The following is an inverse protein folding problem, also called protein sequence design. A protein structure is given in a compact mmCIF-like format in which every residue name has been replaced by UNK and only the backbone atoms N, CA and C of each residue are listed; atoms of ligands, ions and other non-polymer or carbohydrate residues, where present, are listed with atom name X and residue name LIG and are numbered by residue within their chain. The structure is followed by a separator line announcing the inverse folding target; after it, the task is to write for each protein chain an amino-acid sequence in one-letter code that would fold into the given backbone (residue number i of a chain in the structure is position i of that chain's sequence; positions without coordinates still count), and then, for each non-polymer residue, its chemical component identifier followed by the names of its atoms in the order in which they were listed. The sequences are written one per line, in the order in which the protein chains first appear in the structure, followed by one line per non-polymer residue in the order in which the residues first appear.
data_IF_165621563688
#
_entry.id   IF_165621563688
#
_cell.length_a   1.000
_cell.length_b   1.000
_cell.length_c   1.000
_cell.angle_alpha   90.00
_cell.angle_beta   90.00
_cell.angle_gamma   90.00
#
_symmetry.space_group_name_H-M   'P 1'
#
loop_
_entity.id
_entity.type
_entity.pdbx_description
1 polymer ?
#
# COMPACT_ATOMS: atom_id res chain seq x y z
N UNK A 1 63.23 -17.07 40.70
CA UNK A 1 62.57 -15.98 39.91
C UNK A 1 61.75 -16.26 39.19
N UNK A 2 60.35 -16.71 39.27
CA UNK A 2 59.33 -16.70 38.13
C UNK A 2 59.04 -15.14 37.61
N UNK A 3 58.82 -15.34 36.00
CA UNK A 3 58.11 -14.54 35.51
C UNK A 3 56.72 -15.12 35.35
N UNK A 4 55.77 -14.07 35.59
CA UNK A 4 54.16 -13.92 35.87
C UNK A 4 53.98 -13.27 34.48
N UNK A 5 53.08 -14.45 33.67
CA UNK A 5 52.57 -13.86 32.43
C UNK A 5 51.41 -12.83 32.60
N UNK A 6 51.17 -12.07 31.96
CA UNK A 6 50.61 -10.44 32.07
C UNK A 6 48.53 -11.92 31.42
N UNK A 7 48.10 -11.33 32.11
CA UNK A 7 46.64 -11.75 31.23
C UNK A 7 46.53 -10.52 30.23
N UNK A 8 46.36 -11.22 29.35
CA UNK A 8 45.86 -9.90 27.97
C UNK A 8 44.00 -9.48 28.32
N UNK A 9 43.47 -8.81 28.72
CA UNK A 9 42.19 -8.30 28.68
C UNK A 9 41.78 -8.04 27.19
N UNK A 10 40.83 -9.23 26.73
CA UNK A 10 40.25 -9.64 25.90
C UNK A 10 39.28 -8.09 25.74
N UNK A 11 39.76 -7.25 24.18
CA UNK A 11 38.54 -6.07 24.34
C UNK A 11 37.10 -6.44 24.71
N UNK A 12 36.39 -5.61 25.31
CA UNK A 12 34.88 -5.96 25.48
C UNK A 12 34.26 -5.58 24.07
N UNK A 13 33.77 -7.00 23.99
CA UNK A 13 32.98 -6.64 22.48
C UNK A 13 31.73 -5.77 22.77
N UNK A 14 31.65 -4.60 22.38
CA UNK A 14 30.67 -3.56 22.18
C UNK A 14 29.80 -3.78 21.73
N UNK A 15 28.44 -4.02 22.61
CA UNK A 15 26.62 -4.24 22.20
C UNK A 15 27.00 -3.74 20.61
N UNK A 16 26.62 -4.37 19.92
CA UNK A 16 25.97 -4.20 18.51
C UNK A 16 24.60 -3.33 18.41
N UNK A 17 24.31 -2.32 18.46
CA UNK A 17 22.84 -1.61 18.59
C UNK A 17 21.97 -2.08 18.42
N UNK A 18 21.22 -2.74 19.06
CA UNK A 18 20.34 -3.50 18.79
C UNK A 18 19.07 -2.44 17.96
N UNK A 19 18.76 -2.84 16.52
CA UNK A 19 17.85 -2.02 15.86
C UNK A 19 16.65 -1.63 16.92
N UNK A 20 16.47 -0.26 16.94
CA UNK A 20 15.46 0.14 18.34
C UNK A 20 14.05 0.15 17.58
N UNK A 21 13.12 -0.79 18.02
CA UNK A 21 12.02 -0.77 17.11
C UNK A 21 10.90 -0.23 17.57
N UNK A 22 10.80 0.58 18.60
CA UNK A 22 9.95 1.28 19.01
C UNK A 22 9.74 2.67 18.15
N UNK A 23 10.42 2.85 17.29
CA UNK A 23 10.31 4.35 16.93
C UNK A 23 9.25 4.34 15.48
N UNK A 24 9.92 2.66 14.56
CA UNK A 24 9.77 2.65 13.34
C UNK A 24 8.11 2.30 13.19
N UNK A 25 7.21 1.77 14.34
CA UNK A 25 6.26 1.46 14.23
C UNK A 25 5.18 2.25 14.95
N UNK A 26 5.37 3.49 15.38
CA UNK A 26 4.71 4.09 16.13
C UNK A 26 4.02 5.85 14.97
N UNK A 27 5.42 5.59 14.05
CA UNK A 27 4.65 6.71 13.03
C UNK A 27 3.64 6.43 12.13
N UNK A 28 3.61 5.30 11.76
CA UNK A 28 2.52 4.67 11.01
C UNK A 28 1.17 4.27 11.31
N UNK A 29 1.37 4.08 12.87
CA UNK A 29 0.36 3.88 13.19
C UNK A 29 -0.56 5.32 13.88
N UNK A 30 0.43 6.48 14.21
CA UNK A 30 -0.75 7.77 14.69
C UNK A 30 -0.95 7.99 13.21
N UNK A 31 -0.53 7.76 11.72
CA UNK A 31 -0.89 8.32 10.27
C UNK A 31 -2.01 7.29 9.62
N UNK A 32 -2.14 6.22 10.00
CA UNK A 32 -3.26 5.29 9.93
C UNK A 32 -4.67 5.59 10.91
N UNK A 33 -4.65 5.65 11.96
CA UNK A 33 -5.43 6.39 13.13
C UNK A 33 -5.58 7.72 12.40
N UNK A 34 -4.74 8.75 11.99
CA UNK A 34 -5.73 9.88 12.14
C UNK A 34 -6.23 10.24 10.88
N UNK A 35 -5.74 9.07 9.50
CA UNK A 35 -6.26 8.90 8.11
C UNK A 35 -7.97 8.42 8.56
N UNK A 36 -7.87 7.26 9.24
CA UNK A 36 -9.11 6.77 9.71
C UNK A 36 -10.20 7.86 10.09
N UNK A 37 -9.65 8.33 11.31
CA UNK A 37 -10.71 9.65 12.05
C UNK A 37 -11.08 10.69 10.82
N UNK A 38 -10.42 10.65 9.87
CA UNK A 38 -10.11 11.91 8.55
C UNK A 38 -11.69 11.31 7.92
N UNK A 39 -11.23 10.14 7.49
CA UNK A 39 -12.12 9.25 6.78
C UNK A 39 -13.75 8.94 7.28
N UNK A 40 -13.49 8.67 8.61
CA UNK A 40 -14.90 8.72 9.06
C UNK A 40 -15.82 10.12 9.55
N UNK A 41 -14.69 10.97 9.39
CA UNK A 41 -15.27 12.19 9.15
C UNK A 41 -15.80 12.78 7.95
N UNK A 42 -15.16 12.30 6.57
CA UNK A 42 -15.52 12.18 5.53
C UNK A 42 -17.39 11.91 5.11
N UNK A 43 -16.98 10.54 5.91
CA UNK A 43 -18.47 9.92 5.37
C UNK A 43 -19.28 9.71 6.64
N UNK A 44 -19.44 10.43 7.44
CA UNK A 44 -20.17 11.47 8.19
C UNK A 44 -20.96 12.77 7.81
N UNK A 45 -20.35 13.05 6.52
CA UNK A 45 -21.29 14.14 5.80
C UNK A 45 -21.74 13.81 4.09
N UNK A 46 -22.21 14.86 4.06
CA UNK A 46 -23.31 14.55 2.65
C UNK A 46 -21.89 14.95 1.37
N UNK A 47 -20.43 15.09 1.54
CA UNK A 47 -19.54 15.26 0.46
C UNK A 47 -19.33 14.20 -0.41
N UNK A 48 -19.44 13.13 -0.16
CA UNK A 48 -19.99 12.06 -1.55
C UNK A 48 -20.92 12.88 -2.89
N UNK A 49 -22.02 12.72 -2.33
CA UNK A 49 -23.10 13.34 -2.83
C UNK A 49 -22.52 14.47 -3.16
N UNK A 50 -22.11 15.31 -2.58
CA UNK A 50 -21.77 16.93 -3.21
C UNK A 50 -20.98 16.86 -4.27
N UNK A 51 -19.97 15.79 -4.09
CA UNK A 51 -18.87 16.04 -5.20
C UNK A 51 -19.47 15.14 -6.65
N UNK A 52 -20.40 13.92 -6.50
CA UNK A 52 -21.01 13.58 -7.15
C UNK A 52 -21.53 14.63 -8.21
N UNK A 53 -22.21 15.53 -7.19
CA UNK A 53 -23.00 16.21 -7.84
C UNK A 53 -22.19 17.72 -9.26
N UNK A 54 -20.96 17.31 -9.17
CA UNK A 54 -19.94 18.63 -9.55
C UNK A 54 -19.97 17.77 -11.23
N UNK A 55 -20.12 16.70 -10.86
CA UNK A 55 -19.64 15.66 -12.40
C UNK A 55 -21.11 15.27 -12.95
N UNK A 56 -21.77 15.16 -12.29
CA UNK A 56 -23.08 14.22 -12.71
C UNK A 56 -24.71 14.94 -12.11
N UNK A 57 -25.75 15.02 -13.38
CA UNK A 57 -26.99 15.62 -12.64
C UNK A 57 -28.09 14.48 -13.01
N UNK A 58 -29.53 14.57 -13.06
CA UNK A 58 -30.54 13.81 -13.01
C UNK A 58 -30.30 13.22 -14.62
N UNK A 59 -29.54 13.78 -15.73
CA UNK A 59 -29.32 13.07 -17.07
C UNK A 59 -28.52 12.33 -17.13
N UNK A 60 -27.18 12.29 -15.54
CA UNK A 60 -26.49 11.14 -15.50
C UNK A 60 -25.03 11.71 -15.65
N UNK A 61 -24.18 11.27 -15.72
CA UNK A 61 -22.68 11.82 -15.95
C UNK A 61 -22.37 11.74 -17.83
N UNK A 62 -21.89 12.66 -17.66
CA UNK A 62 -21.45 13.44 -19.05
C UNK A 62 -20.17 12.80 -19.56
N UNK A 63 -19.23 12.30 -18.47
CA UNK A 63 -18.16 11.89 -18.96
C UNK A 63 -17.62 10.53 -18.94
N UNK A 64 -19.32 9.57 -18.19
CA UNK A 64 -19.49 8.01 -18.25
C UNK A 64 -18.45 7.05 -19.58
N UNK A 65 -19.10 7.61 -20.83
CA UNK A 65 -18.63 7.06 -21.41
C UNK A 65 -17.55 7.72 -22.66
N UNK A 66 -17.07 8.81 -22.08
CA UNK A 66 -15.75 9.62 -22.67
C UNK A 66 -14.83 8.15 -22.34
N UNK A 67 -14.29 8.17 -24.00
CA UNK A 67 -12.99 7.48 -24.61
C UNK A 67 -11.95 7.79 -23.72
N UNK A 68 -11.36 8.99 -23.49
CA UNK A 68 -10.06 8.83 -22.76
C UNK A 68 -10.47 8.69 -21.48
N UNK A 69 -11.64 8.72 -20.32
CA UNK A 69 -12.22 8.21 -19.05
C UNK A 69 -12.24 6.62 -19.38
N UNK A 70 -12.83 6.30 -20.55
CA UNK A 70 -13.23 4.85 -20.38
C UNK A 70 -11.95 3.71 -21.59
N UNK A 71 -11.14 4.13 -22.18
CA UNK A 71 -10.02 3.42 -22.86
C UNK A 71 -8.94 3.73 -22.21
N UNK A 72 -8.62 5.03 -22.21
CA UNK A 72 -7.22 5.61 -21.29
C UNK A 72 -7.11 5.31 -19.68
N UNK A 73 -8.16 6.13 -18.91
CA UNK A 73 -8.17 6.33 -17.34
C UNK A 73 -8.96 4.73 -16.37
N UNK A 74 -9.57 4.30 -17.53
CA UNK A 74 -10.04 3.11 -16.85
C UNK A 74 -8.93 1.68 -17.30
N UNK A 75 -9.40 1.68 -18.75
CA UNK A 75 -8.80 -0.01 -19.55
C UNK A 75 -7.56 0.35 -19.34
N UNK A 76 -6.44 1.18 -19.82
CA UNK A 76 -4.95 1.10 -20.21
C UNK A 76 -4.35 1.39 -19.01
N UNK A 77 -5.21 1.98 -17.53
CA UNK A 77 -4.75 2.06 -16.11
C UNK A 77 -4.49 0.86 -16.01
N UNK A 78 -6.07 0.02 -15.68
CA UNK A 78 -5.70 -1.66 -15.18
C UNK A 78 -4.82 -2.30 -16.19
N UNK A 79 -4.55 -2.55 -17.30
CA UNK A 79 -3.54 -2.95 -17.95
C UNK A 79 -2.17 -2.62 -17.12
N UNK A 80 -1.88 -1.17 -17.37
CA UNK A 80 -0.30 -0.91 -16.42
C UNK A 80 -0.05 -1.13 -15.39
N UNK A 81 -1.17 -1.03 -14.18
CA UNK A 81 -1.23 -1.84 -13.20
C UNK A 81 -0.42 -2.48 -13.17
N UNK A 82 -1.17 -4.09 -13.97
CA UNK A 82 -0.99 -5.43 -14.11
C UNK A 82 0.22 -5.44 -14.18
N UNK A 83 0.58 -4.89 -15.63
CA UNK A 83 2.02 -4.97 -16.24
C UNK A 83 3.29 -4.25 -14.63
N UNK A 84 3.10 -3.42 -14.42
CA UNK A 84 3.82 -2.56 -12.90
C UNK A 84 3.66 -3.70 -12.08
N UNK A 85 2.78 -4.58 -12.04
CA UNK A 85 2.54 -5.81 -10.56
C UNK A 85 3.58 -6.95 -11.55
N UNK A 86 3.44 -7.29 -12.44
CA UNK A 86 4.82 -8.37 -13.40
C UNK A 86 6.02 -7.61 -12.89
N UNK A 87 6.20 -6.73 -13.72
CA UNK A 87 7.92 -6.50 -13.35
C UNK A 87 8.38 -6.30 -11.70
N UNK A 88 7.15 -6.02 -10.99
CA UNK A 88 7.41 -5.73 -9.45
C UNK A 88 8.12 -7.28 -9.41
N UNK A 89 7.53 -8.10 -9.38
CA UNK A 89 7.51 -9.15 -8.99
C UNK A 89 8.64 -9.98 -9.61
N UNK A 90 8.92 -9.81 -10.97
CA UNK A 90 10.14 -10.01 -11.75
C UNK A 90 11.05 -9.84 -11.22
N UNK A 91 11.45 -8.47 -10.22
CA UNK A 91 12.98 -7.94 -9.54
C UNK A 91 13.18 -8.77 -8.84
N UNK A 92 12.21 -9.79 -8.33
CA UNK A 92 12.71 -11.02 -6.93
C UNK A 92 13.95 -11.92 -7.61
N UNK A 93 13.53 -12.15 -8.54
CA UNK A 93 14.84 -12.91 -9.51
C UNK A 93 15.69 -12.11 -10.12
N UNK A 94 14.82 -10.75 -11.01
CA UNK A 94 15.90 -10.16 -11.47
C UNK A 94 16.14 -8.39 -11.27
N UNK A 95 16.88 -8.77 -10.01
CA UNK A 95 16.75 -7.41 -9.54
C UNK A 95 17.74 -6.01 -10.46
N UNK A 96 16.90 -5.07 -10.95
CA UNK A 96 17.55 -4.04 -11.83
C UNK A 96 17.50 -2.49 -11.35
N UNK A 97 18.32 -1.95 -11.20
CA UNK A 97 18.53 -0.34 -11.27
C UNK A 97 18.54 -0.26 -9.56
N UNK A 98 17.79 0.71 -9.38
CA UNK A 98 17.92 0.62 -7.29
C UNK A 98 17.25 -0.79 -6.87
N UNK A 99 16.75 -1.27 -7.37
CA UNK A 99 16.13 -2.13 -6.65
C UNK A 99 17.19 -3.62 -6.52
N UNK A 100 18.36 -3.13 -6.94
CA UNK A 100 19.32 -4.35 -6.39
C UNK A 100 20.25 -3.79 -5.09
N UNK A 101 19.52 -2.95 -4.59
CA UNK A 101 20.26 -2.67 -3.03
C UNK A 101 18.89 -2.67 -2.29
N UNK A 102 17.97 -3.32 -2.71
CA UNK A 102 16.83 -4.11 -1.75
C UNK A 102 17.14 -5.70 -1.62
N UNK A 103 17.14 -5.88 -0.62
CA UNK A 103 17.55 -7.67 -0.24
C UNK A 103 16.24 -8.63 -1.06
N UNK A 104 16.15 -9.73 -1.77
CA UNK A 104 15.15 -10.67 -2.21
C UNK A 104 14.09 -10.59 -0.89
N UNK A 105 14.21 -10.55 0.17
CA UNK A 105 12.67 -10.97 1.01
C UNK A 105 12.04 -9.63 1.16
N UNK A 106 12.81 -8.36 0.89
CA UNK A 106 12.15 -6.91 0.72
C UNK A 106 11.31 -7.04 -0.75
N UNK A 107 12.14 -6.89 -1.80
CA UNK A 107 11.40 -7.32 -2.91
C UNK A 107 9.85 -8.10 -3.03
N UNK A 108 10.23 -9.48 -2.19
CA UNK A 108 8.88 -9.99 -2.03
C UNK A 108 7.78 -9.99 -1.29
N UNK A 109 8.57 -8.92 -0.71
CA UNK A 109 7.48 -8.30 0.48
C UNK A 109 6.56 -7.37 -0.54
N UNK A 110 7.11 -6.65 -1.12
CA UNK A 110 6.96 -5.01 -2.12
C UNK A 110 5.89 -6.09 -2.94
N UNK A 111 6.19 -7.35 -3.73
CA UNK A 111 5.23 -7.42 -4.34
C UNK A 111 3.88 -8.34 -3.77
N UNK A 112 4.35 -9.12 -2.51
CA UNK A 112 3.05 -10.08 -1.80
C UNK A 112 2.27 -8.59 -1.22
N UNK A 113 2.91 -7.64 -0.71
CA UNK A 113 2.03 -6.46 -0.16
C UNK A 113 1.24 -5.61 -0.96
N UNK A 114 1.39 -5.71 -2.15
CA UNK A 114 0.43 -5.40 -3.35
C UNK A 114 -0.56 -6.12 -3.91
N UNK A 115 -0.43 -7.81 -4.36
CA UNK A 115 -0.80 -8.92 -4.02
C UNK A 115 -2.44 -8.99 -2.96
N UNK A 116 -1.61 -8.63 -1.88
CA UNK A 116 -2.83 -9.14 -0.62
C UNK A 116 -3.57 -7.88 -0.46
N UNK A 117 -2.59 -6.78 -1.05
CA UNK A 117 -3.89 -5.60 -1.10
C UNK A 117 -4.93 -5.36 -1.98
N UNK A 118 -4.62 -5.86 -3.28
CA UNK A 118 -5.35 -6.23 -4.35
C UNK A 118 -6.77 -7.01 -4.12
N UNK A 119 -5.95 -8.51 -2.92
CA UNK A 119 -7.10 -9.19 -2.88
C UNK A 119 -8.07 -9.00 -1.81
N UNK A 120 -7.48 -8.23 -0.34
CA UNK A 120 -8.27 -6.80 -0.07
C UNK A 120 -9.73 -6.26 -0.76
N UNK A 121 -8.93 -5.56 -1.26
CA UNK A 121 -10.31 -4.90 -2.16
C UNK A 121 -10.74 -5.43 -2.96
N UNK A 122 -10.59 -7.17 -3.28
CA UNK A 122 -11.75 -7.98 -3.79
C UNK A 122 -12.76 -8.13 -3.27
N UNK A 123 -12.14 -8.72 -2.07
CA UNK A 123 -13.01 -9.22 -1.14
C UNK A 123 -14.13 -8.55 -0.73
N UNK A 124 -13.92 -6.83 -0.33
CA UNK A 124 -14.67 -6.11 0.11
C UNK A 124 -15.73 -5.47 -1.03
N UNK A 125 -15.33 -5.62 -1.97
CA UNK A 125 -15.84 -5.07 -3.17
C UNK A 125 -16.65 -6.41 -4.05
N UNK A 126 -16.43 -7.44 -3.88
CA UNK A 126 -17.55 -8.61 -3.43
C UNK A 126 -18.44 -8.77 -2.30
N UNK A 127 -18.20 -8.48 -0.93
CA UNK A 127 -19.03 -8.83 0.03
C UNK A 127 -20.09 -7.03 -0.35
N UNK A 128 -19.91 -5.81 -0.97
CA UNK A 128 -20.60 -4.60 -0.47
C UNK A 128 -22.05 -5.03 -1.28
N UNK A 129 -22.90 -4.53 -0.59
CA UNK A 129 -24.03 -4.24 -1.93
C UNK A 129 -23.84 -2.53 -1.70
N UNK A 130 -23.17 -1.84 -1.88
CA UNK A 130 -23.16 -0.47 -2.06
C UNK A 130 -23.64 -0.48 -4.07
N UNK A 131 -24.33 0.49 -4.82
CA UNK A 131 -24.07 0.33 -5.96
C UNK A 131 -23.01 1.29 -6.35
N UNK A 132 -23.24 1.68 -7.68
CA UNK A 132 -22.73 3.66 -8.02
C UNK A 132 -23.33 4.53 -8.33
N UNK A 133 -22.67 5.67 -8.06
CA UNK A 133 -23.42 7.33 -8.34
C UNK A 133 -24.00 6.56 -9.77
N UNK A 134 -23.71 6.59 -10.42
CA UNK A 134 -24.36 6.67 -11.96
C UNK A 134 -25.43 5.64 -12.09
N UNK A 135 -26.20 4.70 -10.76
CA UNK A 135 -27.26 3.80 -10.88
C UNK A 135 -28.42 4.55 -9.95
N UNK A 136 -27.80 5.19 -9.30
CA UNK A 136 -28.55 6.28 -8.32
C UNK A 136 -29.54 6.72 -9.06
N UNK A 137 -30.97 7.33 -8.50
CA UNK A 137 -31.74 7.98 -9.37
C UNK A 137 -31.96 9.58 -9.20
N UNK A 138 -30.77 10.05 -8.03
CA UNK A 138 -30.15 11.09 -8.49
C UNK A 138 -29.68 11.73 -9.56
N UNK A 139 -28.97 10.05 -10.37
CA UNK A 139 -28.04 10.57 -11.21
C UNK A 139 -29.21 10.09 -12.81
N UNK A 140 -30.26 9.74 -12.78
CA UNK A 140 -31.04 8.95 -13.95
C UNK A 140 -31.18 7.59 -14.31
N UNK A 141 -30.22 6.99 -12.38
CA UNK A 141 -30.73 5.55 -12.29
C UNK A 141 -31.92 5.02 -11.60
N UNK A 142 -31.84 3.95 -11.06
CA UNK A 142 -32.82 3.42 -10.25
C UNK A 142 -32.64 3.10 -8.35
N UNK A 143 -31.61 3.39 -8.25
CA UNK A 143 -31.33 2.94 -7.25
C UNK A 143 -30.98 3.98 -6.34
N UNK A 144 -31.00 3.76 -4.61
CA UNK A 144 -31.51 4.78 -3.95
C UNK A 144 -30.23 4.91 -3.07
N UNK A 145 -29.77 6.21 -2.82
CA UNK A 145 -28.67 6.27 -2.08
C UNK A 145 -28.56 5.34 -1.17
N UNK A 146 -27.48 4.79 -0.09
CA UNK A 146 -27.51 4.11 1.15
C UNK A 146 -26.09 4.16 1.46
N UNK A 147 -25.53 4.66 2.57
CA UNK A 147 -24.30 4.43 2.75
C UNK A 147 -23.73 3.17 3.05
N UNK A 148 -22.29 2.76 2.11
CA UNK A 148 -22.12 1.72 2.25
C UNK A 148 -21.53 1.24 3.83
N UNK A 149 -22.22 1.70 4.83
CA UNK A 149 -21.96 1.22 6.30
C UNK A 149 -23.30 0.75 6.61
N UNK A 150 -24.17 1.01 5.64
CA UNK A 150 -25.43 0.30 6.11
C UNK A 150 -25.99 -0.88 6.02
N UNK A 151 -25.21 -2.09 6.55
CA UNK A 151 -25.39 -3.50 6.72
C UNK A 151 -26.65 -3.71 6.45
N UNK A 152 -27.02 -4.82 5.64
CA UNK A 152 -28.80 -5.42 5.21
C UNK A 152 -29.22 -4.64 4.53
N UNK A 153 -28.98 -3.31 4.63
CA UNK A 153 -29.99 -2.30 3.36
C UNK A 153 -29.63 -2.53 1.88
N UNK A 154 -30.82 -2.70 0.88
CA UNK A 154 -30.61 -2.80 -0.31
C UNK A 154 -30.69 -1.82 -0.96
N UNK A 155 -30.26 -0.58 -1.83
CA UNK A 155 -30.28 0.13 -2.57
C UNK A 155 -31.18 -0.19 -3.74
N UNK A 156 -30.97 -1.53 -3.96
CA UNK A 156 -32.21 -1.51 -5.43
C UNK A 156 -31.08 -1.59 -6.59
N UNK A 157 -29.93 -1.62 -6.39
CA UNK A 157 -29.03 -1.34 -7.67
C UNK A 157 -28.69 -2.71 -7.50
N UNK A 158 -27.55 -2.83 -8.67
CA UNK A 158 -26.28 -3.85 -8.66
C UNK A 158 -25.27 -3.97 -7.55
N UNK A 159 -25.30 -3.03 -6.70
CA UNK A 159 -24.45 -3.28 -5.78
C UNK A 159 -22.59 -3.36 -5.84
N UNK A 160 -21.97 -3.79 -5.06
CA UNK A 160 -20.50 -3.77 -5.49
C UNK A 160 -19.85 -3.03 -5.92
N UNK A 161 -19.88 -1.72 -5.79
CA UNK A 161 -19.41 -0.54 -5.95
C UNK A 161 -18.55 -0.06 -5.09
N UNK A 162 -18.46 0.15 -3.97
CA UNK A 162 -17.64 -0.43 -2.75
C UNK A 162 -16.29 -1.45 -2.48
N UNK A 163 -15.20 -1.09 -2.33
CA UNK A 163 -14.47 0.30 -2.59
C UNK A 163 -14.11 0.55 -3.71
N UNK A 164 -13.58 1.23 -4.41
CA UNK A 164 -13.12 1.46 -5.49
C UNK A 164 -11.67 0.64 -6.15
N UNK A 165 -12.63 -0.14 -6.92
CA UNK A 165 -11.03 -1.49 -7.34
C UNK A 165 -10.21 -0.62 -8.28
N UNK A 166 -10.42 0.35 -9.10
CA UNK A 166 -9.43 0.99 -9.90
C UNK A 166 -8.49 1.76 -9.19
N UNK A 167 -8.95 2.84 -8.44
CA UNK A 167 -7.89 3.24 -7.44
C UNK A 167 -6.89 2.52 -6.75
N UNK A 168 -7.27 0.88 -6.90
CA UNK A 168 -6.09 -0.02 -5.96
C UNK A 168 -5.02 -0.48 -6.80
N UNK A 169 -5.33 0.09 -8.53
CA UNK A 169 -4.30 -0.36 -9.18
C UNK A 169 -3.43 0.84 -9.20
N UNK A 170 -3.43 1.80 -7.95
CA UNK A 170 -2.23 2.58 -7.87
C UNK A 170 -1.84 2.65 -6.79
N UNK A 171 -3.23 2.50 -5.70
CA UNK A 171 -2.44 2.53 -4.14
C UNK A 171 -2.38 1.16 -3.60
N UNK A 172 -2.55 -0.42 -4.48
CA UNK A 172 -1.81 -1.68 -4.14
C UNK A 172 -0.48 -1.13 -3.56
N UNK A 173 0.03 -0.24 -4.00
CA UNK A 173 1.78 -0.56 -4.46
C UNK A 173 2.23 0.79 -3.42
N UNK A 174 1.21 0.87 -2.24
CA UNK A 174 1.53 1.64 -0.86
C UNK A 174 2.88 0.93 -0.12
N UNK A 175 2.36 -0.41 -0.03
CA UNK A 175 3.14 -1.39 0.65
C UNK A 175 4.67 -1.39 0.47
N UNK A 176 4.94 -1.04 -0.69
CA UNK A 176 6.35 -0.61 -1.19
C UNK A 176 7.18 0.15 0.06
N UNK A 177 6.53 1.59 0.06
CA UNK A 177 6.88 2.27 1.10
C UNK A 177 7.60 1.62 1.98
N UNK A 178 7.09 0.61 2.87
CA UNK A 178 7.59 0.29 4.11
C UNK A 178 8.50 -0.25 4.15
N UNK A 179 9.09 -0.87 2.91
CA UNK A 179 10.45 -2.11 2.87
C UNK A 179 11.51 -0.75 2.31
N UNK A 180 11.09 0.13 1.35
CA UNK A 180 11.92 0.85 0.64
C UNK A 180 12.37 2.24 1.41
N UNK A 181 11.54 2.77 2.70
CA UNK A 181 12.49 3.29 3.78
C UNK A 181 13.51 2.92 4.66
N UNK A 182 13.64 1.37 4.78
CA UNK A 182 14.89 0.64 5.57
C UNK A 182 16.09 1.00 5.05
N UNK A 183 16.02 0.91 3.37
CA UNK A 183 17.14 0.57 2.61
C UNK A 183 17.70 2.12 1.62
N UNK A 184 16.00 2.80 1.58
CA UNK A 184 16.23 3.99 0.25
C UNK A 184 14.93 4.94 0.60
N UNK A 185 15.79 5.94 1.71
CA UNK A 185 13.99 6.55 2.20
C UNK A 185 14.16 7.71 1.09
N UNK A 186 15.09 8.02 0.02
CA UNK A 186 14.61 9.08 -0.95
C UNK A 186 13.92 8.39 -1.91
N UNK A 187 13.84 7.28 -2.12
CA UNK A 187 13.58 6.51 -3.47
C UNK A 187 12.14 5.88 -2.41
N UNK A 188 11.82 5.61 -1.67
CA UNK A 188 10.72 5.76 -0.86
C UNK A 188 9.91 7.03 -0.33
N UNK A 189 9.85 8.01 -0.63
CA UNK A 189 8.99 9.33 -0.83
C UNK A 189 8.82 9.04 -1.77
N UNK A 190 9.38 9.07 -3.17
CA UNK A 190 9.08 9.06 -4.44
C UNK A 190 7.94 7.96 -4.65
N UNK A 191 8.69 6.79 -4.51
CA UNK A 191 7.51 5.81 -3.97
C UNK A 191 5.95 5.96 -3.45
N UNK A 192 5.79 6.25 -2.65
CA UNK A 192 4.84 6.56 -1.43
C UNK A 192 3.96 7.76 -2.63
N UNK A 193 4.57 8.84 -2.62
CA UNK A 193 4.01 10.23 -3.29
C UNK A 193 3.58 9.38 -4.78
N UNK A 194 4.20 8.47 -5.93
CA UNK A 194 3.70 8.08 -7.13
C UNK A 194 2.34 7.30 -6.57
N UNK A 195 2.34 6.59 -5.92
CA UNK A 195 1.46 5.25 -5.30
C UNK A 195 0.21 6.33 -5.21
N UNK A 196 0.42 7.27 -4.38
CA UNK A 196 -0.64 8.24 -3.79
C UNK A 196 -1.43 8.65 -5.25
N UNK A 197 -0.93 9.48 -5.80
CA UNK A 197 -0.94 9.74 -7.08
C UNK A 197 -1.69 9.43 -7.92
N UNK A 198 -1.78 8.41 -8.45
CA UNK A 198 -1.73 7.42 -9.63
C UNK A 198 -3.20 6.57 -8.99
N UNK A 199 -3.22 6.72 -7.84
CA UNK A 199 -4.47 5.81 -6.53
C UNK A 199 -5.47 7.17 -7.08
N UNK A 200 -5.24 8.15 -6.89
CA UNK A 200 -6.12 9.32 -6.71
C UNK A 200 -6.47 9.84 -7.68
N UNK A 201 -5.65 9.75 -9.11
CA UNK A 201 -5.51 10.28 -10.13
C UNK A 201 -6.89 9.02 -10.97
N UNK A 202 -6.58 7.85 -10.60
CA UNK A 202 -7.47 7.15 -11.13
C UNK A 202 -8.83 7.14 -10.37
N UNK A 203 -8.83 7.35 -9.39
CA UNK A 203 -10.46 7.43 -8.12
C UNK A 203 -11.26 8.65 -8.84
N UNK A 204 -10.21 9.76 -8.49
CA UNK A 204 -11.33 11.01 -9.03
C UNK A 204 -11.17 10.76 -10.77
N UNK A 205 -10.93 10.09 -11.87
CA UNK A 205 -11.13 9.72 -12.98
C UNK A 205 -12.33 8.99 -13.13
N UNK A 206 -12.88 7.83 -12.03
CA UNK A 206 -13.72 6.99 -12.09
C UNK A 206 -15.01 8.17 -10.87
N UNK A 207 -14.47 9.17 -10.09
CA UNK A 207 -15.24 10.01 -9.50
C UNK A 207 -16.42 10.52 -10.82
N UNK A 208 -15.48 11.31 -11.65
CA UNK A 208 -16.48 12.05 -12.41
C UNK A 208 -17.25 11.35 -13.51
N UNK A 209 -16.50 10.04 -13.94
CA UNK A 209 -17.59 9.26 -14.79
C UNK A 209 -19.00 8.65 -13.91
N UNK A 210 -19.25 8.77 -12.26
CA UNK A 210 -20.07 8.25 -11.62
C UNK A 210 -19.57 6.50 -11.49
N UNK A 211 -17.93 6.19 -11.89
CA UNK A 211 -18.45 5.19 -11.37
C UNK A 211 -17.87 4.84 -10.03
N UNK A 212 -17.65 5.64 -9.25
CA UNK A 212 -17.24 5.59 -7.85
C UNK A 212 -17.47 6.79 -6.63
N UNK A 213 -18.02 6.86 -5.36
CA UNK A 213 -17.71 8.15 -4.70
C UNK A 213 -16.25 8.49 -4.43
N UNK A 214 -16.17 9.48 -3.69
CA UNK A 214 -14.97 9.47 -3.07
C UNK A 214 -14.29 9.12 -2.02
N UNK A 215 -15.31 8.68 -0.99
CA UNK A 215 -15.25 7.78 -0.16
C UNK A 215 -14.55 6.44 -0.29
N UNK A 216 -15.07 5.89 -1.76
CA UNK A 216 -14.84 4.49 -1.95
C UNK A 216 -13.41 4.75 -2.43
N UNK A 217 -12.84 5.59 -3.29
CA UNK A 217 -11.35 6.06 -3.81
C UNK A 217 -10.56 6.02 -1.96
N UNK A 218 -10.98 6.89 -1.13
CA UNK A 218 -10.09 7.42 -0.38
C UNK A 218 -9.95 5.84 1.25
N UNK A 219 -11.11 5.20 0.96
CA UNK A 219 -11.27 4.03 1.16
C UNK A 219 -9.78 2.74 1.05
N UNK A 220 -10.42 3.11 -0.63
CA UNK A 220 -9.10 2.06 -0.98
C UNK A 220 -7.83 2.49 -0.89
N UNK A 221 -7.69 3.42 -0.71
CA UNK A 221 -6.35 3.85 -0.07
C UNK A 221 -5.86 3.45 1.28
N UNK A 222 -6.71 4.08 2.25
CA UNK A 222 -6.37 3.03 3.32
C UNK A 222 -6.18 1.67 3.62
N UNK A 223 -6.99 1.22 2.91
CA UNK A 223 -7.11 -0.24 3.15
C UNK A 223 -5.84 -1.09 2.29
N UNK A 224 -5.48 -0.27 1.45
CA UNK A 224 -4.45 -0.47 0.86
C UNK A 224 -3.04 -0.22 1.38
N UNK A 225 -3.04 0.81 2.23
CA UNK A 225 -1.78 1.51 2.95
C UNK A 225 -1.90 0.23 4.38
N UNK A 226 -3.09 -0.01 4.57
CA UNK A 226 -2.74 -0.83 6.46
C UNK A 226 -2.69 -1.76 5.97
N UNK A 227 -3.26 -2.86 4.80
CA UNK A 227 -2.63 -3.84 4.38
C UNK A 227 -0.84 -3.95 4.20
N UNK A 228 -0.74 -2.94 3.40
CA UNK A 228 1.10 -3.14 3.27
C UNK A 228 1.66 -2.62 4.81
N UNK A 229 1.20 -2.10 5.45
CA UNK A 229 1.67 -2.03 6.79
C UNK A 229 1.55 -3.20 7.83
N UNK A 230 0.30 -3.28 7.45
CA UNK A 230 0.24 -4.92 8.48
C UNK A 230 1.46 -5.70 7.89
N UNK A 231 1.78 -5.77 6.87
CA UNK A 231 2.44 -6.88 5.89
C UNK A 231 3.69 -6.45 6.56
N UNK A 232 4.17 -5.53 7.15
CA UNK A 232 5.53 -4.55 7.28
C UNK A 232 5.94 -5.32 8.44
N UNK A 233 4.81 -4.92 9.47
CA UNK A 233 4.88 -5.66 10.75
C UNK A 233 4.67 -7.20 10.97
N UNK A 234 3.90 -8.14 10.12
CA UNK A 234 4.39 -8.72 10.54
C UNK A 234 5.79 -9.86 9.24
N UNK A 235 6.27 -9.27 8.71
CA UNK A 235 7.85 -9.24 8.45
C UNK A 235 8.24 -8.97 9.47
N UNK A 236 8.62 -8.07 10.51
CA UNK A 236 9.82 -7.53 11.34
C UNK A 236 9.29 -8.37 12.70
N UNK A 237 7.96 -9.13 12.72
CA UNK A 237 7.51 -10.00 13.65
C UNK A 237 8.63 -11.22 13.42
N UNK A 238 8.43 -11.52 12.41
CA UNK A 238 8.72 -13.12 11.71
C UNK A 238 10.19 -13.34 11.99
N UNK A 239 10.96 -11.78 11.63
CA UNK A 239 12.62 -11.67 11.56
C UNK A 239 12.84 -11.87 13.00
N UNK A 240 11.80 -11.49 14.28
CA UNK A 240 12.23 -11.79 15.61
C UNK A 240 12.05 -13.43 16.13
N UNK A 241 11.39 -13.74 15.29
CA UNK A 241 11.36 -15.25 16.10
C UNK A 241 11.89 -15.94 15.16
N UNK A 242 12.64 -15.54 13.75
CA UNK A 242 13.49 -16.19 13.49
C UNK A 242 14.94 -15.59 12.92
N UNK A 243 15.48 -15.27 13.98
CA UNK A 243 16.89 -14.74 13.87
C UNK A 243 17.63 -15.70 12.47
N UNK A 244 18.03 -14.93 11.45
CA UNK A 244 19.24 -15.76 10.80
C UNK A 244 20.67 -15.71 11.55
N UNK A 245 20.52 -17.21 11.79
CA UNK A 245 22.11 -17.27 11.84
C UNK A 245 23.42 -16.56 11.15
N UNK A 246 23.30 -14.93 11.47
CA UNK A 246 25.05 -14.55 10.85
C UNK A 246 25.67 -15.13 11.22
N UNK A 247 26.66 -15.75 9.86
CA UNK A 247 27.49 -16.49 9.30
C UNK A 247 28.54 -16.24 10.38
N UNK A 248 28.25 -17.82 10.97
CA UNK A 248 30.00 -18.26 11.90
C UNK A 248 30.89 -18.19 10.20
N UNK A 249 31.45 -17.45 9.44
CA UNK A 249 32.58 -17.10 8.86
C UNK A 249 33.56 -16.73 10.32
N UNK A 250 34.68 -17.36 10.23
CA UNK A 250 36.05 -17.05 11.35
C UNK A 250 36.37 -15.39 10.29
N UNK A 251 36.44 -14.27 10.96
CA UNK A 251 37.27 -13.54 10.75
C UNK A 251 38.73 -13.83 10.72
N UNK A 252 39.11 -14.04 9.26
CA UNK A 252 40.67 -14.44 9.43
C UNK A 252 41.40 -13.72 9.89
N UNK A 253 41.52 -14.14 11.19
CA UNK A 253 42.92 -13.57 12.25
C UNK A 253 44.06 -13.67 11.47
N UNK A 254 44.55 -12.56 11.17
CA UNK A 254 46.37 -12.93 11.83
C UNK A 254 47.28 -13.74 10.58
N UNK A 255 46.99 -13.08 9.53
CA UNK A 255 48.16 -13.83 8.43
C UNK A 255 48.88 -12.76 7.74
N UNK A 256 49.62 -11.71 8.28
CA UNK A 256 50.27 -11.15 7.58
C UNK A 256 51.37 -10.53 8.31
N UNK A 257 51.57 -10.78 9.38
CA UNK A 257 52.73 -10.07 10.02
C UNK A 257 53.96 -10.99 11.32
N UNK A 258 54.13 -11.75 10.07
CA UNK A 258 55.84 -12.90 10.80
C UNK A 258 56.05 -13.47 9.55
N UNK A 259 56.34 -12.18 8.25
CA UNK A 259 57.79 -12.53 7.83
C UNK A 259 58.37 -11.03 7.35
N UNK A 260 59.99 -10.90 7.69
CA UNK A 260 60.70 -9.93 7.24
C UNK A 260 60.83 -8.56 8.72
#
# INVERSE_FOLDING_TARGET
MHPTTSADSLPALAPRTGFAPGRFAARPFFWTLASLCLLAAWDSTSFDMVLAHVFGNAEGFPLRDDWVFVSVMHEGARRAGWVIMVLLAATVWWPAGWLRRVPTAGRLQMAVSALLALAVIAVFKRASATSCPWDLADFGGVARYVSHWSHGLFDGGSGHCFPAGHAAAGFAFLGGYFVLRRHLPRAARWWLAASLAAGFVLGFAQQARGAHFMSHTLWTGWLCWTTGWVCDLAVAALRRFHPQPDSLLPTESNASHAHL
#
